data_IF_985243676522
#
_entry.id   IF_985243676522
#
_cell.length_a   1.000
_cell.length_b   1.000
_cell.length_c   1.000
_cell.angle_alpha   90.00
_cell.angle_beta   90.00
_cell.angle_gamma   90.00
#
_symmetry.space_group_name_H-M   'P 1'
#
loop_
_entity.id
_entity.type
_entity.pdbx_description
1 polymer ?
#
# COMPACT_ATOMS: atom_id res chain seq x y z
N UNK A 1 -3.96 31.18 -4.79
CA UNK A 1 -3.86 29.76 -4.82
C UNK A 1 -3.19 28.94 -4.30
N UNK A 2 -1.82 29.14 -3.75
CA UNK A 2 -1.14 28.30 -2.43
C UNK A 2 -1.39 27.76 -1.65
N UNK A 3 -2.86 27.69 -0.87
CA UNK A 3 -3.35 27.00 -0.24
C UNK A 3 -4.01 25.99 -0.87
N UNK A 4 -5.02 25.95 -2.01
CA UNK A 4 -5.43 24.83 -2.57
C UNK A 4 -4.25 23.91 -2.97
N UNK A 5 -3.19 24.60 -3.84
CA UNK A 5 -1.43 23.85 -3.70
C UNK A 5 -0.98 22.78 -2.40
N UNK A 6 -0.90 23.29 -1.41
CA UNK A 6 -0.92 22.46 -0.16
C UNK A 6 -1.52 21.53 0.29
N UNK A 7 -2.77 21.81 -0.13
CA UNK A 7 -3.91 20.48 0.42
C UNK A 7 -4.00 19.44 -1.18
N UNK A 8 -3.95 19.87 -2.14
CA UNK A 8 -2.87 19.11 -3.19
C UNK A 8 -2.56 18.03 -2.77
N UNK A 9 -1.34 18.32 -2.61
CA UNK A 9 0.17 18.30 -2.11
C UNK A 9 -0.19 17.12 -1.18
N UNK A 10 -0.71 17.56 0.33
CA UNK A 10 -0.66 16.71 1.22
C UNK A 10 -1.95 15.43 0.86
N UNK A 11 -3.17 15.75 -0.18
CA UNK A 11 -3.87 14.81 -0.65
C UNK A 11 -3.00 13.49 -1.49
N UNK A 12 -2.30 13.98 -2.49
CA UNK A 12 -1.65 13.22 -3.03
C UNK A 12 -0.38 12.47 -2.07
N UNK A 13 0.58 13.08 -1.40
CA UNK A 13 1.42 12.56 -0.41
C UNK A 13 0.77 11.53 0.27
N UNK A 14 -0.54 11.62 1.00
CA UNK A 14 -1.05 10.82 1.55
C UNK A 14 -1.74 9.59 1.18
N UNK A 15 -2.33 9.70 -0.64
CA UNK A 15 -2.51 8.73 -1.47
C UNK A 15 -1.53 7.37 -1.55
N UNK A 16 0.06 8.24 -1.76
CA UNK A 16 1.09 7.94 -2.37
C UNK A 16 1.51 7.18 -1.09
N UNK A 17 1.69 7.32 0.18
CA UNK A 17 1.65 7.03 0.88
C UNK A 17 0.96 5.13 1.74
N UNK A 18 -0.41 6.04 1.25
CA UNK A 18 -1.37 4.47 1.57
C UNK A 18 -0.62 3.54 0.72
N UNK A 19 -1.06 3.64 -1.15
CA UNK A 19 -0.53 2.90 -1.74
C UNK A 19 0.82 1.85 -1.84
N UNK A 20 2.08 2.71 -1.01
CA UNK A 20 2.79 1.97 -1.33
C UNK A 20 3.06 1.10 0.19
N UNK A 21 2.31 1.62 1.31
CA UNK A 21 1.90 1.05 2.74
C UNK A 21 1.32 -0.46 2.47
N UNK A 22 0.12 -0.13 1.22
CA UNK A 22 -0.56 -1.43 1.54
C UNK A 22 0.44 -2.72 0.76
N UNK A 23 0.93 -1.86 -0.51
CA UNK A 23 2.28 -2.77 -1.65
C UNK A 23 3.31 -3.37 -0.95
N UNK A 24 3.52 -2.84 0.27
CA UNK A 24 4.59 -3.37 1.21
C UNK A 24 4.21 -4.30 2.04
N UNK A 25 3.08 -3.94 3.21
CA UNK A 25 2.27 -5.20 3.79
C UNK A 25 2.14 -6.39 2.92
N UNK A 26 1.47 -6.46 1.93
CA UNK A 26 1.48 -7.67 1.24
C UNK A 26 2.91 -8.19 0.88
N UNK A 27 3.76 -7.53 0.33
CA UNK A 27 4.75 -7.88 0.17
C UNK A 27 5.67 -8.77 1.23
N UNK A 28 5.40 -8.07 2.78
CA UNK A 28 6.09 -8.96 4.07
C UNK A 28 5.32 -9.70 4.72
N UNK A 29 3.52 -9.43 4.07
CA UNK A 29 3.39 -10.92 5.03
C UNK A 29 3.54 -12.61 3.97
N UNK A 30 3.58 -12.36 2.67
CA UNK A 30 4.31 -12.54 1.60
C UNK A 30 5.59 -13.47 2.20
N UNK A 31 6.55 -12.70 2.62
CA UNK A 31 7.70 -12.91 2.81
C UNK A 31 8.07 -13.84 4.23
N UNK A 32 6.45 -13.39 5.11
CA UNK A 32 6.63 -13.84 5.96
C UNK A 32 5.84 -15.44 5.90
N UNK A 33 5.58 -15.88 4.91
CA UNK A 33 4.68 -17.44 4.57
C UNK A 33 3.47 -17.37 5.05
N UNK A 34 2.42 -16.26 5.12
CA UNK A 34 0.85 -15.88 5.29
C UNK A 34 0.50 -16.05 4.35
N UNK A 35 1.13 -16.10 3.01
CA UNK A 35 -0.16 -16.50 2.08
C UNK A 35 0.86 -16.93 0.76
N UNK A 36 0.54 -17.30 -0.39
CA UNK A 36 1.19 -17.58 -1.67
C UNK A 36 1.39 -16.36 -2.89
N UNK A 37 2.55 -16.28 -2.94
CA UNK A 37 2.91 -15.39 -4.26
C UNK A 37 2.73 -15.54 -5.12
N UNK A 38 2.11 -14.70 -6.14
CA UNK A 38 1.71 -15.30 -7.33
C UNK A 38 2.20 -14.29 -7.76
N UNK A 39 3.36 -13.66 -7.89
CA UNK A 39 4.13 -12.72 -8.85
C UNK A 39 3.59 -11.35 -8.92
N UNK A 40 2.73 -10.89 -8.36
CA UNK A 40 2.09 -9.71 -8.21
C UNK A 40 1.35 -9.56 -7.12
N UNK A 41 0.55 -10.30 -6.54
CA UNK A 41 -0.52 -10.14 -5.44
C UNK A 41 0.23 -11.00 -4.58
N UNK A 42 0.36 -11.37 -2.91
CA UNK A 42 0.08 -12.22 -2.14
C UNK A 42 -1.35 -12.53 -1.71
N UNK A 43 -1.80 -14.10 -2.04
CA UNK A 43 -3.02 -14.45 -1.78
C UNK A 43 -2.89 -15.15 -0.61
N UNK A 44 -4.68 -14.75 0.21
CA UNK A 44 -4.58 -15.26 1.07
C UNK A 44 -3.94 -15.36 3.17
N UNK A 45 -2.95 -13.93 2.37
CA UNK A 45 -2.77 -12.78 3.63
C UNK A 45 -3.52 -12.70 4.20
N UNK A 46 -3.66 -12.53 5.78
CA UNK A 46 -4.30 -11.76 6.61
C UNK A 46 -5.17 -10.20 6.18
N UNK A 47 -4.21 -9.85 5.13
CA UNK A 47 -4.86 -8.31 4.52
C UNK A 47 -5.91 -8.48 3.88
N UNK A 48 -6.09 -9.84 3.09
CA UNK A 48 -7.24 -10.32 1.85
C UNK A 48 -7.68 -11.24 2.45
N UNK A 49 -7.91 -11.66 4.18
CA UNK A 49 -8.93 -12.49 4.33
C UNK A 49 -9.99 -11.66 5.00
#
# INVERSE_FOLDING_TARGET
MLRLVILVLTLFVGFGLGIWYDRHQMAVECANGEGEWTGTICVNSELLQ
#
